data_IF_505020786202
#
_entry.id   IF_505020786202
#
_cell.length_a   1.000
_cell.length_b   1.000
_cell.length_c   1.000
_cell.angle_alpha   90.00
_cell.angle_beta   90.00
_cell.angle_gamma   90.00
#
_symmetry.space_group_name_H-M   'P 1'
#
loop_
_entity.id
_entity.type
_entity.pdbx_description
1 polymer ?
#
# COMPACT_ATOMS: atom_id res chain seq x y z
N UNK A 1 36.40 -14.33 24.96
CA UNK A 1 35.99 -14.27 23.58
C UNK A 1 34.94 -15.35 23.84
N UNK A 2 33.40 -15.09 23.85
CA UNK A 2 32.67 -16.65 23.83
C UNK A 2 32.60 -17.20 22.44
N UNK A 3 32.84 -18.37 22.47
CA UNK A 3 32.72 -19.14 21.29
C UNK A 3 30.86 -19.32 20.71
N UNK A 4 30.96 -18.47 20.07
CA UNK A 4 29.69 -18.38 18.87
C UNK A 4 30.06 -19.91 18.18
N UNK A 5 29.43 -20.85 19.23
CA UNK A 5 28.84 -21.89 18.72
C UNK A 5 27.64 -21.85 17.52
N UNK A 6 28.31 -21.57 16.21
CA UNK A 6 26.98 -21.12 15.45
C UNK A 6 26.64 -22.89 15.12
N UNK A 7 24.99 -22.67 15.89
CA UNK A 7 24.41 -24.06 15.14
C UNK A 7 23.96 -23.97 13.79
N UNK A 8 24.93 -24.57 12.91
CA UNK A 8 24.53 -24.36 11.37
C UNK A 8 23.25 -24.88 11.06
N UNK A 9 21.95 -25.39 11.84
CA UNK A 9 20.76 -25.90 11.98
C UNK A 9 20.11 -25.16 12.24
N UNK A 10 20.28 -23.45 12.45
CA UNK A 10 18.78 -22.38 12.33
C UNK A 10 17.86 -22.27 11.47
N UNK A 11 17.23 -22.57 11.42
CA UNK A 11 15.85 -22.29 10.34
C UNK A 11 16.33 -21.08 9.21
N UNK A 12 16.74 -20.20 9.73
CA UNK A 12 17.15 -18.51 9.15
C UNK A 12 18.07 -18.64 8.78
N UNK A 13 19.35 -19.47 9.56
CA UNK A 13 20.96 -19.35 8.53
C UNK A 13 20.39 -20.72 7.58
N UNK A 14 20.08 -21.71 7.18
CA UNK A 14 19.58 -22.48 6.09
C UNK A 14 19.56 -20.89 4.84
N UNK A 15 17.67 -20.59 5.25
CA UNK A 15 17.49 -19.44 4.28
C UNK A 15 18.41 -18.73 3.66
N UNK A 16 19.37 -17.93 4.12
CA UNK A 16 20.30 -17.03 4.14
C UNK A 16 21.54 -17.67 3.28
N UNK A 17 21.78 -19.08 3.78
CA UNK A 17 23.03 -19.93 2.63
C UNK A 17 21.93 -20.19 1.09
N UNK A 18 20.64 -20.37 1.70
CA UNK A 18 20.02 -20.58 0.00
C UNK A 18 20.03 -19.61 -0.64
N UNK A 19 19.51 -17.97 -0.20
CA UNK A 19 19.96 -16.73 -1.00
C UNK A 19 21.31 -16.55 -1.02
N UNK A 20 21.99 -16.27 -0.17
CA UNK A 20 23.49 -15.95 -0.57
C UNK A 20 24.88 -16.89 -1.04
N UNK A 21 24.46 -18.00 -1.66
CA UNK A 21 25.27 -18.66 -2.65
C UNK A 21 25.69 -18.24 -3.56
N UNK A 22 25.64 -17.23 -4.33
CA UNK A 22 26.01 -16.25 -5.16
C UNK A 22 24.97 -16.75 -6.48
N UNK A 23 25.31 -16.66 -7.92
CA UNK A 23 24.57 -16.78 -9.14
C UNK A 23 24.28 -18.28 -9.54
N UNK A 24 25.23 -18.67 -9.32
CA UNK A 24 25.11 -19.77 -9.66
C UNK A 24 24.67 -20.97 -8.81
N UNK A 25 24.63 -21.11 -7.81
CA UNK A 25 24.37 -21.92 -6.54
C UNK A 25 23.25 -21.57 -5.37
N UNK A 26 23.09 -19.89 -5.74
CA UNK A 26 22.07 -19.67 -4.96
C UNK A 26 20.73 -19.59 -6.00
N UNK A 27 19.43 -19.51 -5.19
CA UNK A 27 18.33 -19.65 -5.47
C UNK A 27 16.85 -18.99 -4.82
N UNK A 28 16.36 -18.87 -5.42
CA UNK A 28 15.01 -18.32 -4.54
C UNK A 28 14.27 -18.89 -3.52
N UNK A 29 14.09 -18.13 -2.18
CA UNK A 29 13.49 -19.16 -1.30
C UNK A 29 11.82 -19.71 -1.98
N UNK A 30 11.37 -21.19 -1.31
CA UNK A 30 10.17 -21.07 -2.45
C UNK A 30 9.39 -20.47 -1.00
N UNK A 31 7.38 -20.71 -0.80
CA UNK A 31 6.94 -19.76 -0.28
C UNK A 31 7.07 -19.92 1.45
N UNK A 32 6.65 -21.41 2.04
CA UNK A 32 7.28 -21.91 3.13
C UNK A 32 8.58 -21.50 3.61
N UNK A 33 9.62 -22.01 2.74
CA UNK A 33 11.01 -21.24 3.60
C UNK A 33 10.88 -19.87 3.37
N UNK A 34 10.46 -18.96 2.96
CA UNK A 34 10.31 -17.38 2.68
C UNK A 34 9.19 -16.94 3.96
N UNK A 35 8.17 -17.34 4.26
CA UNK A 35 7.35 -17.50 5.32
C UNK A 35 8.07 -17.55 7.04
N UNK A 36 8.95 -18.97 6.76
CA UNK A 36 9.93 -19.44 8.24
C UNK A 36 10.38 -18.65 8.13
N UNK A 37 11.60 -17.92 7.08
CA UNK A 37 12.60 -17.11 7.44
C UNK A 37 12.01 -15.58 8.17
N UNK A 38 11.04 -15.39 7.53
CA UNK A 38 10.29 -13.99 7.34
C UNK A 38 9.82 -13.78 8.91
N UNK A 39 8.97 -15.13 9.58
CA UNK A 39 8.90 -15.35 10.72
C UNK A 39 9.18 -14.82 11.85
N UNK A 40 10.94 -15.97 11.57
CA UNK A 40 12.32 -15.96 12.78
C UNK A 40 12.50 -14.20 12.84
N UNK A 41 12.36 -13.31 12.07
CA UNK A 41 12.94 -12.23 11.47
C UNK A 41 12.00 -11.25 12.95
N UNK A 42 10.31 -11.63 12.86
CA UNK A 42 9.78 -10.90 13.04
C UNK A 42 9.71 -10.94 14.22
N UNK A 43 9.89 -12.72 14.77
CA UNK A 43 9.17 -13.40 16.32
C UNK A 43 11.03 -12.72 17.02
N UNK A 44 11.72 -12.18 16.47
CA UNK A 44 13.34 -11.97 17.04
C UNK A 44 14.27 -13.24 17.34
N UNK A 45 14.48 -14.09 16.60
CA UNK A 45 14.90 -15.10 16.64
C UNK A 45 15.97 -15.20 15.63
N UNK A 46 16.25 -14.04 15.02
CA UNK A 46 17.58 -13.89 14.11
C UNK A 46 17.93 -13.11 14.70
N UNK A 47 19.28 -13.38 14.06
CA UNK A 47 20.69 -12.44 14.46
C UNK A 47 20.33 -11.24 13.62
N UNK A 48 20.24 -9.76 13.99
CA UNK A 48 20.88 -8.85 13.58
C UNK A 48 21.50 -8.15 12.25
N UNK A 49 23.22 -8.57 12.18
CA UNK A 49 23.53 -9.04 11.14
C UNK A 49 23.11 -9.84 9.96
N UNK A 50 22.10 -11.50 10.78
CA UNK A 50 22.03 -11.88 9.56
C UNK A 50 20.86 -11.29 8.65
N UNK A 51 19.85 -10.76 9.77
CA UNK A 51 18.70 -9.92 8.91
C UNK A 51 19.21 -9.02 7.85
N UNK A 52 20.20 -8.43 8.23
CA UNK A 52 20.70 -6.93 7.19
C UNK A 52 21.20 -7.71 6.24
N UNK A 53 21.80 -8.88 6.42
CA UNK A 53 22.67 -9.68 5.26
C UNK A 53 21.14 -9.77 4.08
N UNK A 54 20.57 -10.37 4.74
CA UNK A 54 19.20 -11.28 4.26
C UNK A 54 18.30 -10.31 3.12
N UNK A 55 18.04 -9.25 3.96
CA UNK A 55 17.42 -7.96 3.25
C UNK A 55 18.06 -7.61 2.14
N UNK A 56 19.50 -7.36 2.29
CA UNK A 56 20.05 -7.12 1.29
C UNK A 56 20.57 -7.90 -0.35
N UNK A 57 20.39 -8.87 0.72
CA UNK A 57 20.59 -10.41 -0.77
C UNK A 57 19.38 -10.29 -1.49
N UNK A 58 17.81 -10.46 -1.10
CA UNK A 58 17.10 -10.59 -1.43
C UNK A 58 16.65 -9.01 -2.33
N UNK A 59 17.09 -7.91 -1.97
CA UNK A 59 17.12 -6.74 -2.43
C UNK A 59 17.90 -6.46 -3.66
N UNK A 60 18.88 -7.20 -3.70
CA UNK A 60 20.11 -7.16 -5.33
C UNK A 60 20.03 -8.35 -5.88
N UNK A 61 18.88 -9.07 -5.82
CA UNK A 61 18.43 -10.35 -6.36
C UNK A 61 17.26 -9.98 -7.24
N UNK A 62 16.60 -9.32 -6.57
CA UNK A 62 15.17 -9.20 -6.61
C UNK A 62 14.30 -10.10 -5.80
N UNK A 63 13.34 -9.99 -5.44
CA UNK A 63 12.96 -11.02 -4.70
C UNK A 63 11.72 -11.35 -5.74
N UNK A 64 11.44 -12.86 -5.54
CA UNK A 64 10.24 -13.40 -6.35
C UNK A 64 9.00 -13.42 -5.66
N UNK A 65 7.73 -13.59 -6.21
CA UNK A 65 6.42 -13.62 -5.85
C UNK A 65 6.58 -14.71 -4.98
N UNK A 66 6.77 -16.02 -4.62
CA UNK A 66 7.00 -16.78 -3.76
C UNK A 66 7.37 -16.60 -2.36
N UNK A 67 8.71 -15.54 -2.89
CA UNK A 67 9.07 -15.19 -1.30
C UNK A 67 8.63 -14.00 -0.84
N UNK A 68 7.87 -13.06 -1.94
CA UNK A 68 6.97 -12.13 -1.17
C UNK A 68 5.52 -12.67 -0.53
N UNK A 69 4.76 -13.53 -0.87
CA UNK A 69 4.21 -13.64 -0.84
C UNK A 69 4.31 -14.59 0.73
N UNK A 70 4.83 -15.61 0.86
CA UNK A 70 5.46 -15.95 1.99
C UNK A 70 5.77 -14.86 3.48
N UNK A 71 6.78 -14.22 2.81
CA UNK A 71 7.09 -12.70 3.58
C UNK A 71 5.52 -12.31 4.20
N UNK A 72 4.77 -12.26 3.31
CA UNK A 72 3.11 -11.44 3.41
C UNK A 72 2.86 -12.69 4.49
N UNK A 73 2.46 -13.89 4.47
CA UNK A 73 1.79 -14.71 5.10
C UNK A 73 2.32 -14.93 6.85
N UNK A 74 3.38 -14.42 6.80
CA UNK A 74 4.62 -14.75 7.98
C UNK A 74 3.98 -13.26 8.85
N UNK A 75 4.17 -12.10 7.77
CA UNK A 75 3.88 -10.71 8.81
C UNK A 75 1.83 -10.92 8.90
N UNK A 76 1.16 -11.27 8.01
CA UNK A 76 -0.40 -11.46 8.37
C UNK A 76 -0.75 -12.50 10.18
N UNK A 77 -0.08 -13.24 9.73
CA UNK A 77 0.11 -14.25 11.08
C UNK A 77 0.17 -13.77 12.47
N UNK A 78 0.64 -12.94 12.31
CA UNK A 78 1.04 -11.63 13.44
C UNK A 78 0.59 -10.25 13.93
N UNK A 79 -0.16 -10.34 12.93
CA UNK A 79 -1.14 -8.84 12.96
C UNK A 79 -1.85 -9.15 14.21
N UNK A 80 -2.74 -7.58 14.66
CA UNK A 80 -4.03 -7.86 15.86
C UNK A 80 -5.00 -8.38 14.79
N UNK A 81 -5.90 -9.02 15.66
CA UNK A 81 -7.37 -9.19 15.28
C UNK A 81 -7.81 -8.13 15.06
N UNK A 82 -8.91 -8.00 13.76
CA UNK A 82 -8.97 -6.93 12.56
C UNK A 82 -10.49 -7.44 12.49
N UNK A 83 -10.79 -8.40 11.93
CA UNK A 83 -12.01 -9.19 11.40
C UNK A 83 -13.26 -8.48 11.54
N UNK A 84 -13.35 -7.72 13.09
CA UNK A 84 -14.69 -7.30 13.34
C UNK A 84 -14.76 -6.11 12.77
N UNK A 85 -13.74 -5.71 12.09
CA UNK A 85 -13.84 -4.40 11.14
C UNK A 85 -14.79 -4.53 9.93
N UNK A 86 -15.40 -4.99 9.91
CA UNK A 86 -16.28 -4.53 8.56
C UNK A 86 -15.50 -3.72 7.65
N UNK A 87 -14.57 -4.11 6.53
CA UNK A 87 -14.06 -3.23 5.75
C UNK A 87 -14.82 -3.75 4.21
N UNK A 88 -14.51 -2.93 3.57
CA UNK A 88 -14.99 -3.16 1.92
C UNK A 88 -13.92 -2.84 1.38
N UNK A 89 -12.73 -1.83 1.64
CA UNK A 89 -11.61 -1.28 0.59
C UNK A 89 -10.49 -1.54 1.81
N UNK A 90 -9.20 -2.07 1.62
CA UNK A 90 -8.08 -2.20 1.98
C UNK A 90 -7.41 -1.10 1.17
N UNK A 91 -6.47 -0.30 2.09
CA UNK A 91 -5.47 0.85 1.10
C UNK A 91 -4.43 0.87 1.69
N UNK A 92 -3.12 0.26 1.07
CA UNK A 92 -1.51 0.55 2.07
C UNK A 92 -0.82 1.48 1.43
N UNK A 93 -1.00 2.75 2.39
CA UNK A 93 -0.15 4.11 2.07
C UNK A 93 1.58 3.45 2.91
N UNK A 94 2.56 3.29 1.71
CA UNK A 94 3.67 2.97 2.01
C UNK A 94 4.94 3.39 1.34
N UNK A 95 4.71 4.89 0.50
CA UNK A 95 5.20 5.96 0.16
C UNK A 95 5.67 6.98 1.33
N UNK A 96 7.29 6.23 1.63
CA UNK A 96 8.02 7.19 2.09
C UNK A 96 8.59 8.39 1.81
N UNK A 97 8.36 8.85 1.17
CA UNK A 97 9.22 9.69 0.58
C UNK A 97 7.97 10.40 -0.78
N UNK A 98 6.99 11.81 -0.56
CA UNK A 98 6.21 12.00 -1.31
C UNK A 98 7.11 12.96 -1.87
N UNK A 99 7.03 13.36 -3.30
CA UNK A 99 7.11 14.46 -3.90
C UNK A 99 6.18 14.97 -4.82
N UNK A 100 4.88 14.88 -4.51
CA UNK A 100 3.57 14.93 -4.99
C UNK A 100 2.24 14.53 -3.33
N UNK A 101 1.46 15.79 -3.62
CA UNK A 101 0.51 15.70 -2.90
C UNK A 101 -0.46 14.57 -2.50
N UNK A 102 -0.59 13.98 -1.83
CA UNK A 102 -1.12 12.36 -1.40
C UNK A 102 -2.62 12.80 -1.64
N UNK A 103 -2.62 13.05 -3.13
CA UNK A 103 -4.65 13.13 -3.76
C UNK A 103 -5.73 12.11 -3.65
N UNK A 104 -4.47 10.63 -3.39
CA UNK A 104 -5.43 9.62 -3.03
C UNK A 104 -6.00 9.66 -1.98
N UNK A 105 -5.76 10.44 -0.75
CA UNK A 105 -6.55 10.61 0.42
C UNK A 105 -7.92 11.29 0.24
N UNK A 106 -8.26 12.06 -1.00
CA UNK A 106 -9.72 12.53 -1.08
C UNK A 106 -10.31 11.36 -1.84
N UNK A 107 -9.35 11.01 -2.98
CA UNK A 107 -10.07 9.66 -3.45
C UNK A 107 -10.61 8.22 -2.44
N UNK A 108 -10.12 8.31 -1.13
CA UNK A 108 -10.34 7.34 -0.39
C UNK A 108 -11.72 8.15 0.75
N UNK A 109 -11.70 9.10 0.70
CA UNK A 109 -12.52 10.03 1.44
C UNK A 109 -13.75 10.07 0.21
N UNK A 110 -13.81 10.35 -0.81
CA UNK A 110 -14.89 10.11 -1.61
C UNK A 110 -15.93 8.77 -2.01
N UNK A 111 -14.85 7.69 -1.83
CA UNK A 111 -15.51 6.39 -1.44
C UNK A 111 -16.24 6.23 -0.33
N UNK A 112 -15.57 6.92 1.04
CA UNK A 112 -16.27 6.57 1.99
C UNK A 112 -17.44 7.47 2.42
N UNK A 113 -17.62 8.41 1.84
CA UNK A 113 -18.82 9.31 1.59
C UNK A 113 -19.96 8.55 0.59
N UNK A 114 -19.55 7.97 -0.53
CA UNK A 114 -20.31 6.84 -1.49
C UNK A 114 -20.58 5.67 -0.64
N UNK A 115 -20.36 5.26 0.42
CA UNK A 115 -20.81 4.08 1.54
C UNK A 115 -20.18 2.93 1.51
N UNK A 116 -18.55 3.15 1.17
CA UNK A 116 -17.48 2.48 0.92
C UNK A 116 -16.68 2.49 2.22
N UNK A 117 -16.95 1.67 3.66
CA UNK A 117 -15.83 1.52 4.32
C UNK A 117 -14.44 1.21 3.92
N UNK A 118 -13.68 2.36 4.08
CA UNK A 118 -12.36 2.46 3.80
C UNK A 118 -10.75 2.30 4.88
N UNK A 119 -10.73 1.21 5.41
CA UNK A 119 -9.08 1.08 5.90
C UNK A 119 -8.10 1.21 5.08
N UNK A 120 -6.98 2.70 5.54
CA UNK A 120 -6.46 3.33 4.92
C UNK A 120 -5.26 2.43 6.27
N UNK A 121 -3.93 2.23 5.70
CA UNK A 121 -2.70 1.95 6.38
C UNK A 121 -1.28 2.15 6.13
N UNK A 122 -0.65 2.56 6.73
CA UNK A 122 0.96 2.90 6.53
C UNK A 122 1.72 3.31 7.45
N UNK A 123 3.02 4.05 6.87
CA UNK A 123 3.80 4.61 7.72
C UNK A 123 3.18 6.59 7.60
N UNK A 124 3.80 7.38 8.31
CA UNK A 124 3.22 8.91 7.96
C UNK A 124 4.10 9.19 7.33
N UNK A 125 5.00 8.43 6.47
CA UNK A 125 5.79 9.46 5.59
C UNK A 125 6.76 10.62 6.40
N UNK A 126 7.85 10.75 5.13
CA UNK A 126 8.48 12.06 5.42
C UNK A 126 7.70 13.29 4.39
N UNK A 127 8.49 14.78 4.87
CA UNK A 127 8.18 16.00 4.60
C UNK A 127 6.84 16.21 4.57
N UNK A 128 6.75 17.44 4.09
CA UNK A 128 5.42 18.34 3.81
C UNK A 128 4.23 17.98 3.37
N UNK A 129 4.39 16.66 2.32
CA UNK A 129 2.97 15.96 1.82
C UNK A 129 3.07 14.57 1.99
N UNK A 130 3.44 14.07 3.10
CA UNK A 130 3.16 12.59 4.04
C UNK A 130 1.77 12.83 3.89
N UNK A 131 1.55 11.29 4.21
CA UNK A 131 0.27 10.86 4.57
C UNK A 131 -0.08 11.38 5.80
N UNK A 132 0.47 11.10 7.24
CA UNK A 132 0.08 12.19 8.30
C UNK A 132 -0.44 13.56 8.09
N UNK A 133 0.47 14.69 7.41
CA UNK A 133 0.26 15.98 7.16
C UNK A 133 -0.97 16.01 5.84
N UNK A 134 -1.32 15.42 5.21
CA UNK A 134 -2.84 14.98 4.49
C UNK A 134 -3.77 14.86 5.37
N UNK A 135 -3.68 13.38 6.37
CA UNK A 135 -5.11 13.34 7.16
C UNK A 135 -5.30 14.55 8.29
N UNK A 136 -4.08 14.42 8.17
CA UNK A 136 -4.76 16.13 9.64
C UNK A 136 -5.27 17.34 8.84
N UNK A 137 -4.71 17.72 7.70
CA UNK A 137 -5.39 18.87 6.27
C UNK A 137 -6.91 18.54 6.19
N UNK A 138 -7.09 17.24 6.01
CA UNK A 138 -8.64 16.90 5.89
C UNK A 138 -9.34 16.39 7.06
N UNK A 139 -8.67 16.84 8.44
CA UNK A 139 -9.43 16.61 9.66
C UNK A 139 -9.56 15.18 9.96
N UNK A 140 -8.91 13.77 9.55
CA UNK A 140 -8.82 12.47 9.56
C UNK A 140 -7.95 11.93 10.55
N UNK A 141 -8.35 11.35 11.64
CA UNK A 141 -7.87 10.71 12.80
C UNK A 141 -7.45 9.93 12.58
N UNK A 142 -6.14 9.98 13.44
CA UNK A 142 -5.06 8.85 13.29
C UNK A 142 -5.51 7.45 14.31
N UNK A 143 -6.18 6.26 14.17
CA UNK A 143 -6.95 5.24 15.26
C UNK A 143 -4.96 4.59 15.67
N UNK A 144 -5.04 4.35 16.78
CA UNK A 144 -4.14 3.64 17.69
C UNK A 144 -4.61 2.31 18.35
N UNK A 145 -6.00 1.91 18.15
CA UNK A 145 -6.37 0.73 18.56
C UNK A 145 -7.70 0.27 17.42
N UNK A 146 -8.10 -0.94 17.78
CA UNK A 146 -9.28 -1.78 16.82
C UNK A 146 -10.53 -0.93 16.76
N UNK A 147 -11.16 -0.40 18.04
CA UNK A 147 -12.42 0.27 18.46
C UNK A 147 -11.69 1.81 18.27
N UNK A 148 -10.74 2.16 18.01
CA UNK A 148 -10.58 3.85 18.18
C UNK A 148 -10.68 3.35 16.10
N UNK A 149 -10.60 2.47 15.25
CA UNK A 149 -10.39 2.34 13.91
C UNK A 149 -12.17 1.81 13.72
N UNK A 150 -12.58 1.14 14.69
CA UNK A 150 -14.24 0.79 14.35
C UNK A 150 -15.13 2.15 14.65
N UNK A 151 -14.76 3.02 15.32
CA UNK A 151 -15.27 4.10 15.81
C UNK A 151 -15.37 4.83 14.43
N UNK A 152 -13.86 5.57 13.82
CA UNK A 152 -13.88 6.14 12.98
C UNK A 152 -14.68 5.41 11.90
N UNK A 153 -14.40 4.39 11.43
CA UNK A 153 -15.20 3.54 10.46
C UNK A 153 -16.71 4.13 9.99
N UNK A 154 -17.50 3.93 11.47
CA UNK A 154 -18.99 3.83 11.63
C UNK A 154 -19.17 5.18 11.70
N UNK A 155 -18.81 6.68 12.16
CA UNK A 155 -18.76 7.67 11.93
C UNK A 155 -18.30 8.16 10.39
N UNK A 156 -17.56 8.58 10.16
CA UNK A 156 -16.45 8.77 8.65
C UNK A 156 -16.73 7.56 7.26
N UNK A 157 -16.97 6.50 7.59
CA UNK A 157 -16.53 5.37 6.45
C UNK A 157 -15.30 5.17 6.21
N UNK A 158 -14.26 5.70 6.88
CA UNK A 158 -12.70 5.83 6.69
C UNK A 158 -11.97 5.83 8.09
N UNK A 159 -11.24 5.15 8.14
CA UNK A 159 -9.93 4.68 8.97
C UNK A 159 -8.49 4.74 8.85
N UNK A 160 -7.74 5.20 9.64
CA UNK A 160 -6.41 5.43 9.17
C UNK A 160 -5.60 4.26 9.98
N UNK A 161 -4.94 3.36 10.24
CA UNK A 161 -4.03 2.59 10.89
C UNK A 161 -2.09 2.88 10.51
N UNK A 162 -1.87 3.51 11.63
CA UNK A 162 -0.25 2.97 11.66
C UNK A 162 0.03 1.98 11.37
N UNK A 163 1.62 1.51 10.91
CA UNK A 163 2.20 0.36 10.67
C UNK A 163 2.63 0.22 12.29
N UNK A 164 3.29 0.99 13.01
CA UNK A 164 3.67 0.82 14.56
C UNK A 164 2.57 0.45 15.50
N UNK A 165 1.61 0.56 14.92
CA UNK A 165 -0.05 -0.30 15.56
C UNK A 165 -0.02 -1.87 15.24
N UNK A 166 -0.13 -1.65 13.87
CA UNK A 166 -0.39 -2.80 13.16
C UNK A 166 0.68 -4.07 13.47
N UNK A 167 1.84 -3.47 13.39
CA UNK A 167 3.50 -4.18 13.04
C UNK A 167 4.23 -3.69 13.83
N UNK A 168 4.68 -3.56 14.89
CA UNK A 168 5.95 -3.07 15.09
C UNK A 168 7.31 -3.05 14.92
N UNK A 169 7.26 -4.25 14.41
CA UNK A 169 9.03 -4.92 14.24
C UNK A 169 8.59 -4.72 12.91
N UNK A 170 7.53 -4.82 11.74
CA UNK A 170 7.95 -4.39 10.26
C UNK A 170 7.77 -2.90 10.50
N UNK A 171 7.55 -1.87 11.26
CA UNK A 171 7.79 -0.40 11.28
C UNK A 171 9.56 -0.29 11.63
N UNK A 172 10.08 -1.05 12.37
CA UNK A 172 11.51 -0.77 12.98
C UNK A 172 11.88 -1.68 11.82
N UNK A 173 11.83 -2.91 10.92
CA UNK A 173 12.51 -3.05 9.79
C UNK A 173 12.87 -1.81 8.49
N UNK A 174 11.46 -1.30 8.35
CA UNK A 174 11.11 -0.11 7.54
C UNK A 174 12.43 0.75 7.27
N UNK A 175 12.13 1.12 8.90
CA UNK A 175 13.19 2.15 9.00
C UNK A 175 14.51 2.11 9.50
N UNK A 176 14.98 0.60 9.03
CA UNK A 176 16.63 0.69 8.32
C UNK A 176 17.20 0.99 7.30
N UNK A 177 16.26 1.40 6.57
CA UNK A 177 16.39 2.59 4.85
C UNK A 177 17.68 3.24 4.99
N UNK A 178 17.55 3.89 6.05
CA UNK A 178 18.99 5.00 6.42
C UNK A 178 20.14 4.52 6.49
N UNK A 179 20.30 3.36 7.51
CA UNK A 179 21.08 2.66 7.83
C UNK A 179 21.80 1.23 7.13
N UNK A 180 20.70 1.01 5.66
CA UNK A 180 21.25 -0.06 4.83
C UNK A 180 21.63 0.91 3.40
N UNK A 181 20.41 1.86 3.27
CA UNK A 181 20.64 2.80 2.22
C UNK A 181 20.16 2.68 0.81
N UNK A 182 19.29 1.50 1.23
CA UNK A 182 18.25 1.27 0.14
C UNK A 182 17.16 0.79 0.96
N UNK A 183 15.78 0.57 0.09
CA UNK A 183 14.84 -0.27 0.17
C UNK A 183 14.84 -2.02 0.09
N UNK A 184 14.26 -2.81 1.05
CA UNK A 184 14.33 -4.00 0.87
C UNK A 184 13.14 -4.59 0.96
N UNK A 185 12.81 -5.89 0.88
CA UNK A 185 11.42 -6.66 0.42
C UNK A 185 10.16 -6.15 1.53
N UNK A 186 10.64 -5.93 2.66
CA UNK A 186 9.72 -4.84 3.58
C UNK A 186 8.82 -4.31 3.30
N UNK A 187 9.56 -3.29 2.37
CA UNK A 187 8.45 -2.18 1.76
C UNK A 187 7.68 -2.83 0.54
N UNK A 188 7.94 -3.78 -0.14
CA UNK A 188 6.81 -4.83 -0.70
C UNK A 188 5.80 -5.29 0.03
N UNK A 189 6.26 -6.00 1.04
CA UNK A 189 5.80 -6.92 1.77
C UNK A 189 4.19 -6.45 2.51
N UNK A 190 5.03 -5.09 3.10
CA UNK A 190 3.68 -4.10 3.83
C UNK A 190 2.45 -3.64 2.94
N UNK A 191 2.69 -3.78 1.70
CA UNK A 191 1.23 -3.48 0.71
C UNK A 191 0.80 -4.51 0.81
N UNK A 192 0.82 -6.10 0.89
CA UNK A 192 -0.10 -7.08 1.47
C UNK A 192 -0.67 -7.52 2.88
N UNK A 193 -0.49 -6.54 3.42
CA UNK A 193 -0.60 -7.01 4.80
C UNK A 193 -2.27 -7.25 4.94
N UNK A 194 -3.17 -6.49 4.72
CA UNK A 194 -4.79 -6.67 4.88
C UNK A 194 -5.40 -6.85 6.29
N UNK A 195 -5.18 -5.79 7.12
CA UNK A 195 -5.51 -6.40 8.41
C UNK A 195 -6.41 -6.79 9.03
N UNK A 196 -7.40 -5.92 8.27
CA UNK A 196 -8.84 -6.58 8.21
C UNK A 196 -9.48 -7.65 7.41
N UNK A 197 -8.92 -8.01 6.84
CA UNK A 197 -9.47 -9.27 5.84
C UNK A 197 -10.78 -8.34 4.88
N UNK A 198 -10.39 -7.46 4.39
CA UNK A 198 -11.61 -6.37 3.38
C UNK A 198 -12.07 -7.35 2.02
N UNK A 199 -12.87 -6.62 1.87
CA UNK A 199 -13.65 -7.47 0.19
C UNK A 199 -12.52 -6.94 -0.78
N UNK A 200 -11.80 -6.05 -0.59
CA UNK A 200 -11.35 -6.12 -1.62
C UNK A 200 -9.70 -4.91 -1.12
N UNK A 201 -8.86 -4.64 -2.50
CA UNK A 201 -7.49 -4.19 -2.06
C UNK A 201 -7.12 -3.44 -3.02
N UNK A 202 -6.86 -1.90 -3.37
CA UNK A 202 -6.15 -1.53 -3.81
C UNK A 202 -4.57 -1.02 -3.35
N UNK A 203 -3.69 -1.27 -4.23
CA UNK A 203 -2.86 -1.35 -4.14
C UNK A 203 -1.50 -0.84 -5.42
N UNK A 204 -0.81 0.34 -4.92
CA UNK A 204 0.01 1.43 -5.39
C UNK A 204 1.46 0.64 -5.65
N UNK A 205 1.87 0.79 -6.74
CA UNK A 205 3.54 0.62 -6.82
C UNK A 205 4.22 1.39 -7.54
N UNK A 206 5.49 1.48 -7.52
CA UNK A 206 6.32 2.75 -7.65
C UNK A 206 7.08 2.59 -9.73
N UNK A 207 7.28 1.66 -9.39
CA UNK A 207 8.32 0.68 -10.40
C UNK A 207 7.41 -0.24 -11.26
N UNK A 208 7.43 0.01 -12.36
CA UNK A 208 6.38 -1.26 -13.31
C UNK A 208 6.85 -2.58 -13.26
N UNK A 209 8.32 -2.93 -13.02
CA UNK A 209 8.35 -4.58 -12.91
C UNK A 209 8.06 -5.46 -11.68
N UNK A 210 7.92 -4.23 -10.89
CA UNK A 210 6.79 -5.14 -9.30
C UNK A 210 5.62 -4.73 -9.43
N UNK A 211 4.91 -4.35 -10.46
CA UNK A 211 3.16 -4.88 -10.66
C UNK A 211 3.44 -6.14 -10.56
N UNK A 212 4.11 -7.23 -11.61
CA UNK A 212 4.14 -8.33 -11.84
C UNK A 212 4.05 -9.44 -11.02
N UNK A 213 5.27 -8.92 -9.97
CA UNK A 213 5.41 -9.55 -8.92
C UNK A 213 4.61 -9.45 -7.34
N UNK A 214 3.99 -8.48 -7.75
CA UNK A 214 2.61 -7.93 -6.14
C UNK A 214 1.41 -8.91 -7.24
N UNK A 215 1.57 -8.75 -7.82
CA UNK A 215 0.33 -9.66 -8.62
C UNK A 215 0.31 -11.36 -8.25
N UNK A 216 1.80 -12.00 -8.83
CA UNK A 216 1.46 -13.42 -8.53
C UNK A 216 1.68 -13.38 -7.38
N UNK A 217 2.03 -12.32 -6.81
CA UNK A 217 1.79 -12.57 -4.59
C UNK A 217 0.12 -12.86 -4.12
N UNK A 218 0.04 -11.88 -5.32
CA UNK A 218 -1.32 -12.10 -4.54
C UNK A 218 -2.10 -13.43 -5.31
N UNK A 219 -1.82 -13.75 -6.01
CA UNK A 219 -2.47 -14.74 -6.54
C UNK A 219 -2.11 -15.84 -5.76
N UNK A 220 -1.18 -15.99 -5.55
CA UNK A 220 -0.32 -17.10 -4.68
C UNK A 220 -1.28 -17.27 -3.06
N UNK A 221 -1.36 -15.90 -2.37
CA UNK A 221 -1.87 -16.10 -1.72
C UNK A 221 -3.31 -16.21 -1.80
N UNK A 222 -4.16 -15.81 -2.58
CA UNK A 222 -5.50 -16.77 -2.88
C UNK A 222 -6.35 -16.01 -1.79
N UNK A 223 -6.17 -14.74 -1.82
CA UNK A 223 -7.40 -13.56 -0.82
C UNK A 223 -7.94 -13.06 -1.81
N UNK A 224 -8.90 -12.01 -0.93
CA UNK A 224 -9.74 -10.65 -1.90
C UNK A 224 -9.29 -10.26 -3.22
N UNK A 225 -10.05 -9.66 -3.60
CA UNK A 225 -10.07 -9.06 -5.50
C UNK A 225 -8.81 -7.96 -4.82
N UNK A 226 -7.78 -7.86 -6.13
CA UNK A 226 -6.67 -6.91 -5.66
C UNK A 226 -6.60 -6.21 -6.80
N UNK A 227 -6.79 -4.40 -6.99
CA UNK A 227 -6.29 -4.00 -7.95
C UNK A 227 -4.60 -3.31 -7.90
N UNK A 228 -3.93 -3.76 -8.75
CA UNK A 228 -2.41 -3.01 -8.39
C UNK A 228 -2.46 -2.38 -9.75
N UNK A 229 -1.71 -0.80 -9.33
CA UNK A 229 -1.69 -0.12 -10.64
C UNK A 229 -0.10 0.55 -9.77
N UNK A 230 0.52 1.40 -11.49
CA UNK A 230 1.93 2.36 -11.34
C UNK A 230 0.81 3.35 -10.60
N UNK A 231 1.29 3.82 -9.48
CA UNK A 231 0.36 4.86 -8.80
C UNK A 231 1.81 6.28 -8.59
N UNK A 232 0.95 7.19 -8.55
CA UNK A 232 1.74 8.67 -8.19
C UNK A 232 2.72 8.07 -6.75
N UNK A 233 3.66 8.62 -7.08
CA UNK A 233 4.34 8.52 -5.68
C UNK A 233 4.72 7.26 -5.16
N UNK A 234 4.26 6.29 -5.79
CA UNK A 234 3.76 4.81 -4.90
C UNK A 234 3.05 4.53 -4.03
N UNK A 235 2.15 5.69 -4.02
CA UNK A 235 0.61 5.20 -3.11
C UNK A 235 -0.35 4.98 -4.57
N UNK A 236 -1.43 4.57 -4.36
CA UNK A 236 -2.02 3.79 -5.43
C UNK A 236 -3.12 5.30 -5.36
N UNK A 237 -2.16 5.85 -6.50
CA UNK A 237 -2.98 7.71 -7.35
C UNK A 237 -3.08 7.42 -8.88
N UNK A 238 -3.69 7.25 -9.49
CA UNK A 238 -3.61 7.19 -10.87
C UNK A 238 -2.77 8.24 -11.73
N UNK A 239 -2.19 8.62 -12.48
CA UNK A 239 -1.73 9.57 -13.21
C UNK A 239 -2.51 9.96 -14.41
N UNK A 240 -3.61 11.05 -14.24
CA UNK A 240 -4.91 11.25 -15.55
C UNK A 240 -4.41 11.71 -17.06
N UNK A 241 -3.17 11.76 -16.82
CA UNK A 241 -2.43 12.43 -17.91
C UNK A 241 -1.99 11.53 -19.26
N UNK A 242 -1.81 10.13 -18.12
CA UNK A 242 -1.66 8.23 -18.98
C UNK A 242 -2.52 7.40 -18.96
N UNK A 243 -2.40 6.38 -19.85
CA UNK A 243 -3.14 5.32 -19.76
C UNK A 243 -2.75 4.46 -18.37
N UNK A 244 -3.42 4.19 -17.33
CA UNK A 244 -2.95 3.10 -16.51
C UNK A 244 -3.42 1.83 -16.78
N UNK A 245 -2.48 1.11 -16.51
CA UNK A 245 -2.10 -0.16 -16.49
C UNK A 245 -2.94 -0.92 -15.33
N UNK A 246 -3.72 -1.39 -15.09
CA UNK A 246 -4.29 -2.03 -13.69
C UNK A 246 -3.91 -4.00 -13.81
N UNK A 247 -3.63 -4.37 -12.83
CA UNK A 247 -3.91 -5.60 -12.87
C UNK A 247 -4.62 -6.18 -11.80
N UNK A 248 -5.76 -6.62 -12.10
CA UNK A 248 -6.77 -6.90 -11.18
C UNK A 248 -6.57 -8.52 -11.02
N UNK A 249 -6.24 -8.82 -9.36
CA UNK A 249 -5.88 -10.21 -9.24
C UNK A 249 -7.15 -11.01 -8.26
N UNK A 250 -7.62 -11.92 -8.85
CA UNK A 250 -9.14 -12.98 -7.88
C UNK A 250 -8.76 -14.72 -8.47
N UNK A 251 -9.91 -15.06 -8.01
CA UNK A 251 -9.72 -16.53 -7.99
C UNK A 251 -9.58 -16.57 -9.19
N UNK A 252 -10.08 -16.10 -10.22
CA UNK A 252 -9.84 -16.68 -11.66
C UNK A 252 -8.39 -16.12 -12.27
N UNK A 253 -7.35 -16.20 -11.52
CA UNK A 253 -5.94 -15.88 -11.52
C UNK A 253 -5.56 -14.20 -12.02
N UNK A 254 -5.17 -13.35 -12.71
CA UNK A 254 -4.38 -11.90 -13.34
C UNK A 254 -5.29 -11.69 -14.47
N UNK A 255 -6.13 -10.25 -14.14
CA UNK A 255 -6.51 -10.01 -15.63
C UNK A 255 -6.15 -8.79 -15.60
N UNK A 256 -5.47 -8.35 -16.90
CA UNK A 256 -4.20 -6.96 -17.00
C UNK A 256 -5.51 -6.23 -18.08
N UNK A 257 -5.94 -4.87 -17.47
CA UNK A 257 -7.02 -4.01 -17.96
C UNK A 257 -5.77 -2.80 -18.19
N UNK A 258 -6.54 -1.84 -19.44
CA UNK A 258 -5.69 -0.38 -19.74
C UNK A 258 -6.83 0.50 -19.47
N UNK A 259 -6.65 1.55 -18.63
CA UNK A 259 -7.69 2.42 -18.27
C UNK A 259 -6.90 3.61 -19.77
N UNK A 260 -7.93 4.14 -19.95
CA UNK A 260 -7.85 4.97 -21.00
C UNK A 260 -6.95 6.51 -20.38
N UNK A 261 -6.19 7.72 -20.68
CA UNK A 261 -5.91 9.02 -19.96
C UNK A 261 -7.09 9.81 -20.10
N UNK A 262 -7.13 10.31 -18.91
CA UNK A 262 -8.30 10.95 -18.79
C UNK A 262 -8.36 12.48 -19.31
N UNK A 263 -6.67 13.18 -19.14
CA UNK A 263 -6.38 14.11 -19.63
C UNK A 263 -5.26 13.93 -20.58
N UNK A 264 -5.09 13.37 -21.78
CA UNK A 264 -3.92 12.96 -22.50
C UNK A 264 -2.85 13.81 -22.96
N UNK A 265 -3.76 15.53 -23.09
CA UNK A 265 -3.49 16.54 -23.64
C UNK A 265 -2.85 17.76 -22.57
N UNK A 266 -3.08 17.61 -21.02
CA UNK A 266 -2.68 18.21 -20.26
C UNK A 266 -1.07 18.32 -19.80
N UNK A 267 -0.48 18.87 -19.00
CA UNK A 267 0.66 18.85 -18.51
C UNK A 267 0.74 19.13 -17.20
N UNK A 268 0.63 18.38 -15.81
CA UNK A 268 0.84 18.99 -14.73
C UNK A 268 2.12 18.40 -14.53
N UNK A 269 2.45 19.65 -13.43
CA UNK A 269 3.41 19.81 -13.10
C UNK A 269 3.83 18.81 -11.54
N UNK A 270 3.44 17.80 -11.84
CA UNK A 270 3.29 17.04 -10.33
C UNK A 270 4.68 17.08 -8.87
N UNK A 271 5.69 17.28 -10.08
CA UNK A 271 7.18 17.42 -8.91
C UNK A 271 7.13 18.92 -8.79
N UNK A 272 6.09 19.78 -9.28
CA UNK A 272 6.55 21.17 -8.91
C UNK A 272 5.77 21.93 -8.46
N UNK A 273 4.60 21.20 -8.10
CA UNK A 273 3.66 21.02 -7.08
C UNK A 273 4.08 22.00 -5.75
N UNK A 274 2.99 23.05 -5.29
CA UNK A 274 3.59 23.51 -4.01
C UNK A 274 3.34 22.25 -3.01
N UNK A 275 3.89 21.93 -1.85
CA UNK A 275 3.85 20.65 -0.99
C UNK A 275 2.99 20.97 -0.28
N UNK A 276 1.82 21.71 -0.08
CA UNK A 276 0.75 22.24 0.83
C UNK A 276 -0.30 21.26 1.34
N UNK A 277 -0.25 20.83 2.36
CA UNK A 277 -1.70 19.50 2.72
C UNK A 277 -2.39 20.39 3.06
N UNK A 278 -2.82 21.65 3.43
CA UNK A 278 -3.82 22.47 3.30
C UNK A 278 -4.57 22.83 1.75
N UNK A 279 -4.08 22.36 0.43
CA UNK A 279 -4.83 22.13 -0.70
C UNK A 279 -5.48 21.09 -0.93
N UNK A 280 -5.19 20.06 -0.34
CA UNK A 280 -6.48 19.12 -0.46
C UNK A 280 -7.65 19.07 0.36
N UNK A 281 -7.57 19.92 1.18
CA UNK A 281 -8.92 20.51 1.67
C UNK A 281 -9.53 21.74 0.81
N UNK A 282 -8.64 22.83 0.44
CA UNK A 282 -8.89 23.55 -0.30
C UNK A 282 -9.57 23.15 -1.66
N UNK A 283 -9.16 22.25 -2.52
CA UNK A 283 -9.59 21.14 -3.66
C UNK A 283 -10.93 20.57 -3.07
N UNK A 284 -10.93 19.93 -2.28
CA UNK A 284 -12.24 19.43 -1.48
C UNK A 284 -13.67 20.44 -1.34
N UNK A 285 -13.25 21.43 -0.89
CA UNK A 285 -14.33 22.62 -0.95
C UNK A 285 -14.42 23.15 -1.92
N UNK A 286 -13.69 22.98 -3.33
CA UNK A 286 -13.87 24.21 -4.21
C UNK A 286 -13.18 25.20 -4.55
N UNK A 287 -12.32 25.68 -2.95
CA UNK A 287 -11.72 27.29 -2.80
C UNK A 287 -10.36 26.71 -4.08
N UNK A 288 -10.06 25.84 -4.78
CA UNK A 288 -8.68 25.20 -4.94
C UNK A 288 -9.40 24.46 -6.67
N UNK A 289 -9.34 25.04 -7.36
CA UNK A 289 -9.41 24.27 -9.01
C UNK A 289 -8.55 23.31 -9.79
N UNK A 290 -8.35 22.38 -9.77
CA UNK A 290 -7.22 21.53 -10.31
C UNK A 290 -7.65 20.65 -11.09
N UNK A 291 -8.02 20.77 -12.69
CA UNK A 291 -8.10 19.71 -13.31
C UNK A 291 -7.55 18.18 -13.15
N UNK A 292 -6.15 17.71 -13.21
CA UNK A 292 -5.37 16.96 -13.42
C UNK A 292 -5.31 16.22 -11.50
N UNK A 293 -5.61 16.97 -10.61
CA UNK A 293 -5.69 16.49 -9.76
C UNK A 293 -7.04 15.90 -9.23
N UNK A 294 -7.84 16.72 -9.71
CA UNK A 294 -9.91 16.15 -10.02
C UNK A 294 -9.22 14.94 -10.66
N UNK A 295 -8.93 14.46 -11.84
CA UNK A 295 -9.14 13.93 -12.84
C UNK A 295 -7.68 12.05 -11.80
N UNK A 296 -6.99 12.88 -10.84
CA UNK A 296 -6.38 12.19 -10.23
C UNK A 296 -7.20 11.34 -9.24
N UNK A 297 -8.46 12.08 -8.44
CA UNK A 297 -9.43 11.72 -7.48
C UNK A 297 -10.06 10.78 -8.16
N UNK A 298 -11.16 11.19 -8.82
CA UNK A 298 -12.09 10.61 -9.61
C UNK A 298 -10.97 9.35 -10.42
N UNK A 299 -10.57 9.19 -10.79
CA UNK A 299 -9.47 8.02 -11.48
C UNK A 299 -9.62 7.25 -10.80
N UNK A 300 -8.47 6.98 -9.16
CA UNK A 300 -8.47 6.51 -8.43
C UNK A 300 -9.71 5.95 -8.02
N UNK A 301 -10.40 6.42 -7.69
CA UNK A 301 -11.73 6.41 -7.41
C UNK A 301 -12.78 4.99 -8.01
N UNK A 302 -12.73 5.34 -9.10
CA UNK A 302 -13.19 4.88 -10.12
C UNK A 302 -12.09 3.23 -10.42
N UNK A 303 -11.35 2.90 -10.43
CA UNK A 303 -10.82 1.73 -10.30
C UNK A 303 -11.32 1.09 -8.92
N UNK A 304 -11.12 1.48 -7.82
CA UNK A 304 -11.72 0.97 -6.22
C UNK A 304 -13.66 0.66 -6.80
N UNK A 305 -13.92 1.50 -7.28
CA UNK A 305 -15.24 1.41 -7.59
C UNK A 305 -15.77 0.04 -8.60
N UNK A 306 -15.10 0.48 -9.53
CA UNK A 306 -15.20 -1.40 -10.17
C UNK A 306 -14.76 -2.38 -10.06
N UNK A 307 -13.33 -2.27 -8.77
CA UNK A 307 -13.16 -3.66 -8.51
C UNK A 307 -13.99 -4.18 -6.97
N UNK A 308 -14.79 -3.14 -6.87
CA UNK A 308 -15.50 -3.43 -5.92
C UNK A 308 -17.00 -3.96 -6.37
N UNK A 309 -17.27 -3.90 -7.66
CA UNK A 309 -18.35 -4.72 -8.59
C UNK A 309 -19.40 -3.28 -8.64
N UNK A 310 -19.28 -2.09 -8.17
CA UNK A 310 -20.15 -0.83 -7.99
C UNK A 310 -20.59 -0.21 -9.36
N UNK A 311 -19.75 -0.68 -10.52
CA UNK A 311 -19.64 -0.33 -11.94
C UNK A 311 -19.37 -1.58 -12.63
N UNK A 312 -19.92 -1.95 -14.29
CA UNK A 312 -19.59 -3.14 -14.40
C UNK A 312 -18.31 -2.55 -15.89
N UNK A 313 -18.48 -1.81 -15.80
CA UNK A 313 -16.99 -1.10 -16.71
C UNK A 313 -16.13 -0.25 -16.52
N UNK A 314 -14.99 0.24 -16.37
CA UNK A 314 -14.51 1.09 -16.25
C UNK A 314 -14.80 2.77 -17.10
N UNK A 315 -15.62 2.94 -17.92
CA UNK A 315 -16.10 4.13 -18.15
C UNK A 315 -17.51 4.11 -17.77
N UNK A 316 -18.11 3.36 -16.84
CA UNK A 316 -19.33 3.31 -16.01
C UNK A 316 -18.56 3.87 -14.51
N UNK A 317 -18.10 3.38 -14.18
CA UNK A 317 -16.74 3.49 -12.62
C UNK A 317 -16.41 4.89 -12.87
N UNK A 318 -15.76 5.46 -13.94
CA UNK A 318 -15.33 6.90 -14.44
C UNK A 318 -16.30 7.93 -14.10
N UNK A 319 -17.44 7.62 -15.05
CA UNK A 319 -18.80 8.45 -14.55
C UNK A 319 -19.30 8.40 -13.62
N UNK A 320 -19.40 7.30 -12.91
CA UNK A 320 -19.97 7.43 -11.35
C UNK A 320 -19.31 8.12 -10.22
N UNK A 321 -17.89 8.26 -10.83
CA UNK A 321 -16.41 8.81 -9.78
C UNK A 321 -16.47 10.24 -9.64
N UNK A 322 -16.59 10.52 -11.08
CA UNK A 322 -17.05 12.14 -11.51
C UNK A 322 -18.42 12.79 -10.88
N UNK A 323 -19.37 12.09 -11.21
CA UNK A 323 -20.99 12.39 -10.38
C UNK A 323 -20.80 12.37 -8.52
N UNK A 324 -20.08 11.59 -7.89
CA UNK A 324 -19.53 11.69 -6.72
C UNK A 324 -19.16 12.92 -6.41
N UNK A 325 -17.92 12.96 -7.60
CA UNK A 325 -17.37 14.17 -7.06
C UNK A 325 -18.11 15.50 -7.27
N UNK A 326 -18.55 15.57 -8.24
CA UNK A 326 -19.42 16.95 -8.33
C UNK A 326 -20.30 17.03 -7.32
N UNK A 327 -21.38 15.67 -6.50
CA UNK A 327 -21.75 15.87 -5.67
C UNK A 327 -21.54 15.84 -4.33
N UNK A 328 -20.28 15.95 -4.01
CA UNK A 328 -19.63 15.27 -2.92
C UNK A 328 -19.64 16.93 -1.94
N UNK A 329 -19.76 16.62 -0.37
CA UNK A 329 -20.47 17.69 0.55
C UNK A 329 -19.17 18.46 1.14
N UNK A 330 -19.32 19.52 1.01
CA UNK A 330 -18.32 20.33 1.17
C UNK A 330 -17.90 20.19 3.00
N UNK A 331 -16.98 20.56 3.41
CA UNK A 331 -16.28 20.29 4.94
C UNK A 331 -16.92 21.61 5.48
N UNK A 332 -17.51 21.52 6.85
CA UNK A 332 -18.34 22.43 7.78
C UNK A 332 -16.75 23.06 8.18
N UNK A 333 -16.91 24.46 7.46
CA UNK A 333 -15.78 25.45 7.54
C UNK A 333 -15.80 25.60 9.50
N UNK A 334 -14.48 25.29 10.57
CA UNK A 334 -14.53 25.53 11.60
C UNK A 334 -14.83 27.31 11.65
N UNK A 335 -15.81 27.28 12.43
CA UNK A 335 -16.30 28.64 12.84
C UNK A 335 -14.80 29.40 13.94
#
# INVERSE_FOLDING_TARGET
MADLVYEAGAPFARALKIVGRGPNLGRSLGLEEAEAAMAAILDGEADELQVGAFLLTLRTRGESAAELAGCIRAARARLPDLEGLAVDLDWPSYADAHRQLPWFLLAARLLARAGVRVLLHGVAGEGPAGTRQGLEALGIGIARSAEAAARALDRDGLAYLPLEFLAPRLAELMALKPRLGVRTIVNSLVRGLDPARARARIVGVFHPPYLQAHAEAERILDGCPVAILKGGGGEAQRNPEKPCRVLRVEAGGIEEQLWPALLPEERYAWREEPLEPARLRALWEGDLELAAPVAAVTGTAAIALHLLGRAASPGEAQALAEALWAERPRLARAA
#
